data_IF_761094624095
#
_entry.id   IF_761094624095
#
_cell.length_a   1.000
_cell.length_b   1.000
_cell.length_c   1.000
_cell.angle_alpha   90.00
_cell.angle_beta   90.00
_cell.angle_gamma   90.00
#
_symmetry.space_group_name_H-M   'P 1'
#
loop_
_entity.id
_entity.type
_entity.pdbx_description
1 polymer ?
#
# COMPACT_ATOMS: atom_id res chain seq x y z
N UNK A 1 2.26 -15.10 -21.12
CA UNK A 1 0.70 -15.68 -20.81
C UNK A 1 1.15 -17.22 -19.59
N UNK A 2 2.15 -17.70 -20.13
CA UNK A 2 2.53 -18.88 -19.01
C UNK A 2 3.08 -18.64 -17.64
N UNK A 3 4.24 -17.32 -17.64
CA UNK A 3 4.93 -16.91 -16.89
C UNK A 3 3.64 -16.13 -16.03
N UNK A 4 2.48 -15.51 -16.76
CA UNK A 4 1.34 -14.45 -15.80
C UNK A 4 0.12 -15.13 -14.73
N UNK A 5 0.30 -16.97 -15.78
CA UNK A 5 -0.31 -18.00 -15.16
C UNK A 5 0.29 -18.63 -13.81
N UNK A 6 1.71 -18.47 -13.88
CA UNK A 6 2.55 -19.30 -13.20
C UNK A 6 2.66 -18.39 -11.54
N UNK A 7 2.69 -16.86 -11.90
CA UNK A 7 2.98 -16.15 -11.00
C UNK A 7 1.26 -16.05 -9.83
N UNK A 8 0.24 -16.69 -10.66
CA UNK A 8 -0.98 -16.82 -10.27
C UNK A 8 -1.40 -18.23 -9.59
N UNK A 9 -0.54 -19.36 -10.27
CA UNK A 9 -0.80 -20.96 -9.61
C UNK A 9 0.46 -21.09 -8.58
N UNK A 10 1.56 -20.16 -8.19
CA UNK A 10 2.00 -20.03 -7.17
C UNK A 10 1.35 -19.48 -5.82
N UNK A 11 0.20 -19.08 -5.77
CA UNK A 11 -0.45 -18.31 -4.82
C UNK A 11 -0.83 -19.77 -3.92
N UNK A 12 -0.89 -21.10 -3.92
CA UNK A 12 -1.13 -21.61 -2.87
C UNK A 12 -0.59 -22.25 -2.16
N UNK A 13 0.98 -21.73 -2.05
CA UNK A 13 1.74 -22.93 -1.16
C UNK A 13 2.49 -21.20 0.21
N UNK A 14 3.10 -22.65 0.90
CA UNK A 14 3.49 -21.29 1.94
C UNK A 14 4.60 -20.61 1.73
N UNK A 15 4.79 -19.43 2.21
CA UNK A 15 5.26 -17.99 1.61
C UNK A 15 4.46 -17.08 0.43
N UNK A 16 3.11 -17.28 -0.23
CA UNK A 16 2.45 -16.65 -0.86
C UNK A 16 2.23 -15.70 -0.05
N UNK A 17 1.93 -14.01 -0.91
CA UNK A 17 1.68 -13.20 -0.42
C UNK A 17 0.16 -12.86 -0.28
N UNK A 18 -0.52 -13.10 0.77
CA UNK A 18 -2.06 -12.37 0.70
C UNK A 18 -2.29 -11.33 1.53
N UNK A 19 -2.48 -9.78 0.46
CA UNK A 19 -3.09 -8.78 0.79
C UNK A 19 -4.26 -8.35 0.16
N UNK A 20 -4.78 -7.79 0.93
CA UNK A 20 -6.63 -7.34 0.62
C UNK A 20 -6.97 -7.21 -0.24
N UNK A 21 -6.41 -6.59 -1.44
CA UNK A 21 -6.39 -6.42 -2.06
C UNK A 21 -6.59 -7.67 -3.72
N UNK A 22 -5.88 -8.25 -3.53
CA UNK A 22 -5.91 -10.04 -3.74
C UNK A 22 -6.78 -10.90 -3.63
N UNK A 23 -7.36 -10.69 -1.95
CA UNK A 23 -8.29 -11.64 -1.68
C UNK A 23 -9.30 -10.89 -2.34
N UNK A 24 -9.79 -9.86 -1.81
CA UNK A 24 -11.40 -8.99 -2.90
C UNK A 24 -11.24 -8.19 -4.16
N UNK A 25 -10.90 -9.37 -5.19
CA UNK A 25 -9.75 -8.00 -6.35
C UNK A 25 -11.25 -6.92 -7.15
N UNK A 26 -12.35 -7.95 -7.07
CA UNK A 26 -13.76 -6.70 -7.41
C UNK A 26 -13.89 -5.55 -6.45
N UNK A 27 -13.99 -5.47 -5.51
CA UNK A 27 -13.72 -4.69 -4.05
C UNK A 27 -12.44 -4.12 -4.57
N UNK A 28 -11.84 -4.55 -4.77
CA UNK A 28 -10.31 -3.64 -4.95
C UNK A 28 -10.40 -2.75 -6.25
N UNK A 29 -10.87 -3.24 -7.61
CA UNK A 29 -11.36 -2.68 -8.42
C UNK A 29 -12.08 -1.60 -8.55
N UNK A 30 -13.69 -1.67 -7.32
CA UNK A 30 -14.47 -0.36 -6.95
C UNK A 30 -13.47 0.40 -6.00
N UNK A 31 -12.61 0.15 -4.91
CA UNK A 31 -11.84 1.05 -4.62
C UNK A 31 -11.02 2.28 -5.63
N UNK A 32 -10.91 1.48 -6.33
CA UNK A 32 -9.68 2.38 -7.48
C UNK A 32 -10.71 3.09 -8.20
N UNK A 33 -11.75 2.65 -8.85
CA UNK A 33 -13.03 3.52 -9.19
C UNK A 33 -13.16 4.91 -8.48
N UNK A 34 -13.83 4.64 -7.23
CA UNK A 34 -14.26 5.68 -6.33
C UNK A 34 -12.47 6.67 -6.45
N UNK A 35 -11.56 6.03 -5.82
CA UNK A 35 -10.41 7.17 -5.85
C UNK A 35 -10.25 7.95 -7.26
N UNK A 36 -10.33 7.22 -8.49
CA UNK A 36 -10.63 7.80 -9.35
C UNK A 36 -11.73 9.29 -9.98
N UNK A 37 -12.74 8.93 -9.21
CA UNK A 37 -13.58 9.75 -9.41
C UNK A 37 -13.34 10.99 -8.08
N UNK A 38 -12.95 10.56 -6.81
CA UNK A 38 -12.54 11.72 -6.42
C UNK A 38 -11.08 13.08 -6.74
N UNK A 39 -10.45 12.06 -7.36
CA UNK A 39 -9.60 12.98 -8.18
C UNK A 39 -9.84 14.09 -8.86
N UNK A 40 -9.21 15.26 -8.19
CA UNK A 40 -10.19 16.50 -8.84
C UNK A 40 -8.72 16.79 -9.62
N UNK A 41 -9.48 18.08 -10.71
CA UNK A 41 -8.08 19.41 -10.93
C UNK A 41 -8.52 20.40 -10.32
N UNK A 42 -7.64 21.41 -9.88
CA UNK A 42 -7.24 22.84 -9.14
C UNK A 42 -8.01 23.24 -10.62
N UNK A 43 -8.99 24.54 -10.73
CA UNK A 43 -8.64 25.63 -11.67
C UNK A 43 -7.81 26.54 -10.71
N UNK A 44 -6.11 26.03 -11.64
CA UNK A 44 -5.09 26.91 -11.17
C UNK A 44 -4.07 26.59 -12.65
N UNK A 45 -3.29 27.99 -13.16
CA UNK A 45 -2.80 27.16 -13.58
C UNK A 45 -0.85 27.08 -13.30
N UNK A 46 -0.31 26.07 -13.63
CA UNK A 46 -1.32 24.52 -13.72
C UNK A 46 -2.14 23.68 -13.05
N UNK A 47 -2.69 23.31 -13.61
CA UNK A 47 -4.04 22.46 -13.19
C UNK A 47 -3.12 21.31 -12.83
N UNK A 48 -2.90 21.45 -11.16
CA UNK A 48 -2.16 20.01 -10.53
C UNK A 48 -3.50 19.25 -10.16
N UNK A 49 -3.69 18.03 -10.44
CA UNK A 49 -4.83 16.88 -9.46
C UNK A 49 -4.37 16.83 -8.20
N UNK A 50 -5.35 16.56 -7.61
CA UNK A 50 -5.33 16.35 -6.24
C UNK A 50 -6.96 15.56 -5.63
N UNK A 51 -6.24 14.68 -4.48
CA UNK A 51 -7.84 14.17 -4.33
C UNK A 51 -8.48 14.99 -3.17
N UNK A 52 -9.69 14.91 -3.75
CA UNK A 52 -10.81 15.90 -2.52
C UNK A 52 -11.14 15.00 -1.49
N UNK A 53 -10.67 13.66 -1.55
CA UNK A 53 -11.19 13.22 -0.65
C UNK A 53 -9.71 11.63 -0.07
N UNK A 54 -9.24 11.61 0.82
CA UNK A 54 -7.82 11.15 1.18
C UNK A 54 -8.28 10.28 2.39
N UNK A 55 -8.78 8.87 2.46
CA UNK A 55 -7.99 8.42 4.22
C UNK A 55 -6.93 7.16 3.97
N UNK A 56 -6.91 7.16 5.29
CA UNK A 56 -5.88 6.34 6.06
C UNK A 56 -6.24 4.84 5.76
N UNK A 57 -5.22 4.06 5.54
CA UNK A 57 -5.23 2.93 6.52
C UNK A 57 -4.96 2.33 7.40
N UNK A 58 -5.22 1.42 8.13
CA UNK A 58 -4.61 0.33 9.06
C UNK A 58 -4.53 -0.47 9.34
N UNK A 59 -4.56 -1.27 10.09
CA UNK A 59 -4.50 -2.73 10.38
C UNK A 59 -5.47 -2.81 11.57
N UNK A 60 -6.48 -3.76 11.01
CA UNK A 60 -8.16 -3.62 12.11
C UNK A 60 -7.29 -4.42 13.66
N UNK A 61 -7.50 -3.62 14.74
CA UNK A 61 -7.07 -3.86 16.03
C UNK A 61 -7.44 -5.54 16.65
N UNK A 62 -8.20 -6.06 15.92
CA UNK A 62 -9.42 -7.41 16.12
C UNK A 62 -8.27 -8.28 15.63
N UNK A 63 -7.14 -8.36 15.14
CA UNK A 63 -6.11 -9.20 14.75
C UNK A 63 -5.66 -9.33 16.20
N UNK A 64 -5.44 -8.71 17.17
CA UNK A 64 -5.13 -9.09 18.11
C UNK A 64 -5.62 -10.12 19.24
N UNK A 65 -6.88 -10.24 18.87
CA UNK A 65 -7.58 -11.69 19.14
C UNK A 65 -7.67 -12.79 18.51
N UNK A 66 -6.86 -12.50 17.23
CA UNK A 66 -6.41 -14.10 16.56
C UNK A 66 -5.51 -14.92 17.38
N UNK A 67 -5.72 -16.35 17.12
CA UNK A 67 -4.58 -17.30 18.35
C UNK A 67 -3.14 -16.88 17.44
N UNK A 68 -2.42 -17.31 18.34
CA UNK A 68 -0.94 -16.56 18.05
C UNK A 68 -0.78 -17.21 16.54
N UNK A 69 -0.78 -18.46 15.95
CA UNK A 69 -0.51 -19.44 15.18
C UNK A 69 -1.21 -18.49 13.85
N UNK A 70 -2.32 -18.06 13.89
CA UNK A 70 -3.48 -17.22 12.76
C UNK A 70 -2.55 -15.78 12.75
N UNK A 71 -2.37 -14.95 13.16
CA UNK A 71 -1.60 -13.91 13.70
C UNK A 71 -0.10 -13.82 12.67
N UNK A 72 0.47 -14.92 13.55
CA UNK A 72 2.02 -15.06 12.57
C UNK A 72 1.88 -15.44 11.05
N UNK A 73 1.21 -16.03 10.66
CA UNK A 73 0.49 -16.73 9.30
C UNK A 73 0.30 -15.21 8.66
N UNK A 74 -0.58 -14.63 9.31
CA UNK A 74 -0.95 -13.76 8.56
C UNK A 74 -0.33 -11.91 8.15
N UNK A 75 0.88 -12.23 9.32
CA UNK A 75 1.74 -11.30 9.02
C UNK A 75 2.77 -11.23 8.53
N UNK A 76 3.15 -13.17 7.75
CA UNK A 76 4.14 -13.85 7.39
C UNK A 76 3.29 -13.57 5.79
N UNK A 77 1.69 -13.69 5.43
CA UNK A 77 1.59 -13.41 3.84
C UNK A 77 0.48 -11.57 3.68
N UNK A 78 0.67 -10.91 5.13
CA UNK A 78 0.47 -9.78 4.38
C UNK A 78 1.85 -8.54 4.57
N UNK A 79 2.50 -8.83 5.23
CA UNK A 79 3.97 -7.64 5.80
C UNK A 79 5.31 -7.89 4.97
N UNK A 80 6.38 -7.30 4.46
CA UNK A 80 7.19 -7.25 3.69
C UNK A 80 8.66 -7.54 4.81
N UNK A 81 8.48 -8.64 5.62
CA UNK A 81 9.21 -9.31 6.84
C UNK A 81 10.83 -8.86 6.59
N UNK A 82 11.17 -8.74 5.58
CA UNK A 82 12.66 -7.98 4.85
C UNK A 82 12.95 -6.80 5.12
N UNK A 83 11.58 -6.46 4.48
CA UNK A 83 12.01 -4.68 4.64
C UNK A 83 11.47 -3.97 6.18
N UNK A 84 10.51 -5.04 7.14
CA UNK A 84 10.66 -4.37 8.63
C UNK A 84 11.95 -5.07 9.44
N UNK A 85 12.39 -5.39 9.14
CA UNK A 85 13.86 -6.25 9.76
C UNK A 85 14.83 -5.19 9.23
N UNK A 86 15.21 -4.68 7.92
CA UNK A 86 16.27 -3.49 7.67
C UNK A 86 15.81 -1.92 8.47
N UNK A 87 14.35 -1.81 8.31
CA UNK A 87 14.03 -1.23 9.00
C UNK A 87 13.57 -0.58 10.83
N UNK A 88 14.04 -1.90 11.14
CA UNK A 88 13.94 -1.94 12.75
C UNK A 88 15.58 -2.80 13.28
N UNK A 89 16.28 -2.80 12.31
CA UNK A 89 18.11 -2.98 12.50
C UNK A 89 18.68 -1.66 13.24
N UNK A 90 19.27 -1.65 13.73
CA UNK A 90 20.18 -0.95 14.72
C UNK A 90 21.13 0.11 13.64
N UNK A 91 21.23 1.18 13.46
CA UNK A 91 20.28 1.81 14.35
C UNK A 91 18.55 2.38 13.60
N UNK A 92 17.73 1.70 15.02
CA UNK A 92 16.43 1.66 13.87
C UNK A 92 15.69 3.05 13.38
N UNK A 93 15.13 2.83 12.54
CA UNK A 93 14.61 4.15 11.30
C UNK A 93 12.98 4.23 11.71
N UNK A 94 12.60 3.37 12.16
CA UNK A 94 11.03 2.77 12.50
C UNK A 94 10.83 2.37 14.03
N UNK A 95 9.91 2.03 14.64
CA UNK A 95 9.95 1.16 15.97
C UNK A 95 10.63 1.43 17.23
N UNK A 96 11.33 2.24 17.44
CA UNK A 96 12.68 2.85 18.14
C UNK A 96 11.68 3.38 19.30
N UNK A 97 10.97 4.01 19.05
CA UNK A 97 10.29 4.28 20.57
C UNK A 97 9.61 3.32 21.02
N UNK A 98 10.01 2.94 22.88
CA UNK A 98 9.00 2.13 23.28
C UNK A 98 7.46 2.83 23.56
N UNK A 99 7.77 3.93 23.71
CA UNK A 99 6.32 4.66 24.08
C UNK A 99 5.75 4.63 22.80
N UNK A 100 6.17 4.87 21.70
CA UNK A 100 5.28 5.09 20.93
C UNK A 100 4.24 3.60 20.31
N UNK A 101 5.15 2.82 20.35
CA UNK A 101 5.11 1.49 19.81
C UNK A 101 4.05 0.69 20.85
N UNK A 102 4.43 0.74 22.16
CA UNK A 102 4.13 -0.35 23.01
C UNK A 102 3.00 0.72 24.49
N UNK A 103 3.13 1.81 24.53
CA UNK A 103 2.32 2.45 24.95
C UNK A 103 1.16 2.74 24.71
N UNK A 104 1.37 3.43 23.71
CA UNK A 104 0.34 4.11 22.57
C UNK A 104 -0.32 3.04 21.54
N UNK A 105 0.62 1.86 21.32
CA UNK A 105 -0.22 0.66 20.69
C UNK A 105 0.44 1.41 18.89
N UNK A 106 1.48 2.23 18.63
CA UNK A 106 1.28 2.90 17.67
C UNK A 106 2.68 2.31 16.44
N UNK A 107 2.63 1.18 16.50
CA UNK A 107 3.46 0.16 16.11
C UNK A 107 3.30 0.02 14.45
N UNK A 108 4.27 0.78 13.91
CA UNK A 108 4.27 0.58 12.20
C UNK A 108 4.83 -0.82 11.43
N UNK A 109 3.85 -1.35 10.39
CA UNK A 109 4.12 -2.49 9.99
C UNK A 109 4.90 -2.16 8.11
N UNK A 110 5.52 -2.29 7.98
CA UNK A 110 5.72 -2.41 6.57
C UNK A 110 4.85 -3.48 5.42
N UNK A 111 4.02 -2.95 4.80
CA UNK A 111 3.28 -3.93 4.26
C UNK A 111 3.78 -4.63 3.22
N UNK A 112 3.70 -5.56 2.38
CA UNK A 112 3.91 -5.72 1.74
C UNK A 112 3.65 -5.44 0.01
N UNK A 113 4.52 -4.90 -0.90
CA UNK A 113 4.43 -4.57 -2.32
C UNK A 113 5.37 -5.41 -3.22
N UNK A 114 4.84 -5.09 -4.40
CA UNK A 114 4.96 -5.99 -5.65
C UNK A 114 6.21 -5.41 -6.35
N UNK A 115 7.40 -6.11 -7.00
CA UNK A 115 8.52 -5.72 -7.04
C UNK A 115 8.26 -5.52 -8.31
N UNK A 116 7.57 -4.52 -9.48
CA UNK A 116 6.94 -4.78 -10.90
C UNK A 116 7.19 -3.16 -11.13
N UNK A 117 7.82 -2.59 -10.42
CA UNK A 117 8.43 -1.12 -10.55
C UNK A 117 7.59 0.33 -10.96
N UNK A 118 6.69 -0.26 -9.58
CA UNK A 118 5.73 1.24 -9.23
C UNK A 118 5.66 1.18 -7.81
N UNK A 119 6.19 0.66 -7.28
CA UNK A 119 6.05 0.46 -5.56
C UNK A 119 6.16 1.81 -4.82
N UNK A 120 6.55 3.00 -5.12
CA UNK A 120 5.91 3.99 -4.78
C UNK A 120 4.84 4.40 -4.82
N UNK A 121 3.91 4.51 -5.90
CA UNK A 121 2.31 4.74 -6.18
C UNK A 121 1.70 3.23 -5.63
N UNK A 122 2.16 2.21 -5.30
CA UNK A 122 1.45 1.26 -5.00
C UNK A 122 1.27 1.40 -3.32
N UNK A 123 2.51 1.58 -2.60
CA UNK A 123 2.74 2.20 -1.09
C UNK A 123 2.03 2.98 -1.04
N UNK A 124 1.86 4.45 -1.41
CA UNK A 124 0.89 5.77 -1.05
C UNK A 124 -0.56 4.72 -1.62
N UNK A 125 -1.34 4.08 -2.61
CA UNK A 125 -2.62 3.98 -2.62
C UNK A 125 -2.77 2.76 -0.97
N UNK A 126 -1.97 1.88 -0.97
CA UNK A 126 -1.59 0.53 0.02
C UNK A 126 -1.90 1.53 1.51
N UNK A 127 -1.18 2.45 1.69
CA UNK A 127 -0.94 3.81 3.04
C UNK A 127 -2.46 4.55 3.13
N UNK A 128 -3.15 4.79 1.99
CA UNK A 128 -4.43 5.20 1.87
C UNK A 128 -5.93 4.40 1.64
N UNK A 129 -5.84 3.87 0.67
CA UNK A 129 -6.86 2.90 0.64
C UNK A 129 -6.98 1.22 0.41
N UNK A 130 -5.62 0.95 1.06
CA UNK A 130 -5.57 -0.64 1.31
C UNK A 130 -5.53 -1.06 -0.47
N UNK A 131 -5.05 -0.66 -1.34
CA UNK A 131 -5.18 -1.23 -2.55
C UNK A 131 -4.00 -0.95 -3.76
N UNK A 132 -3.39 -1.36 -4.45
CA UNK A 132 -2.15 -1.42 -5.33
C UNK A 132 -2.79 -0.02 -6.28
N UNK A 133 -1.68 0.54 -7.36
CA UNK A 133 -2.04 1.80 -8.16
C UNK A 133 -1.94 0.65 -9.27
N UNK A 134 -3.28 -0.07 -9.80
CA UNK A 134 -3.21 -1.24 -10.86
C UNK A 134 -3.33 -0.55 -11.83
N UNK A 135 -4.28 0.56 -11.99
CA UNK A 135 -5.00 1.11 -13.14
C UNK A 135 -4.17 2.34 -13.48
N UNK A 136 -3.18 2.12 -12.77
CA UNK A 136 -1.92 3.87 -12.87
C UNK A 136 -2.50 5.01 -12.50
N UNK A 137 -3.34 5.07 -12.16
CA UNK A 137 -3.93 6.30 -11.45
C UNK A 137 -3.05 7.18 -11.03
N UNK A 138 -2.27 6.88 -10.15
CA UNK A 138 -1.51 7.32 -9.27
C UNK A 138 0.02 8.09 -10.27
N UNK A 139 0.12 7.20 -11.51
CA UNK A 139 1.01 7.14 -12.23
C UNK A 139 0.85 8.01 -13.01
N UNK A 140 -0.57 8.32 -13.60
CA UNK A 140 -0.76 9.14 -14.94
C UNK A 140 -0.87 10.93 -14.16
N UNK A 141 -1.40 10.72 -13.09
CA UNK A 141 -1.80 12.03 -12.12
C UNK A 141 -0.62 12.72 -11.84
N UNK A 142 0.71 11.99 -11.17
CA UNK A 142 2.16 12.34 -11.15
C UNK A 142 2.51 12.68 -12.31
N UNK A 143 2.55 11.82 -13.64
CA UNK A 143 3.17 12.27 -14.50
C UNK A 143 2.70 13.63 -15.09
N UNK A 144 1.30 13.80 -15.56
CA UNK A 144 0.80 15.06 -16.01
C UNK A 144 0.96 16.22 -14.90
N UNK A 145 0.93 16.02 -13.76
CA UNK A 145 1.77 17.26 -12.77
C UNK A 145 3.06 17.26 -13.29
N UNK A 146 4.03 16.74 -13.14
CA UNK A 146 5.38 17.15 -13.43
C UNK A 146 5.64 17.30 -14.79
N UNK A 147 4.90 16.98 -15.89
CA UNK A 147 4.73 17.89 -17.07
C UNK A 147 4.11 19.51 -17.03
N UNK A 148 3.35 19.37 -16.46
CA UNK A 148 2.18 20.86 -16.52
C UNK A 148 2.92 22.00 -15.79
N UNK A 149 3.83 21.13 -14.64
CA UNK A 149 4.29 22.24 -14.02
C UNK A 149 5.95 22.20 -14.02
N UNK A 150 6.76 21.54 -14.70
CA UNK A 150 7.67 21.38 -15.52
C UNK A 150 8.08 22.88 -15.92
N UNK A 151 7.11 23.76 -16.28
CA UNK A 151 7.40 25.13 -16.71
C UNK A 151 7.54 26.58 -15.86
N UNK A 152 6.68 26.39 -15.13
CA UNK A 152 6.66 27.33 -13.83
C UNK A 152 7.99 27.22 -13.08
N UNK A 153 8.38 28.70 -13.37
CA UNK A 153 9.69 29.25 -12.76
C UNK A 153 9.32 30.16 -11.47
#
# INVERSE_FOLDING_TARGET
MLATLLSRIEGGGPGVKRVPSYVAPDLAADIRRHAAATLRHRKANPPIPFFAELSTFALPAEIEDLPQAVTEQLFEELLDKDAQQQLEADPPVINWSLELTVHLGSRLYALWNRSAGDCLLDSLMQATLGVFDRDNLLRRALSDSLTQAGHVE
#
